data_IF_678444612279
#
_entry.id   IF_678444612279
#
_cell.length_a   1.000
_cell.length_b   1.000
_cell.length_c   1.000
_cell.angle_alpha   90.00
_cell.angle_beta   90.00
_cell.angle_gamma   90.00
#
_symmetry.space_group_name_H-M   'P 1'
#
loop_
_entity.id
_entity.type
_entity.pdbx_description
1 polymer ?
#
# COMPACT_ATOMS: atom_id res chain seq x y z
N UNK A 1 -11.91 0.18 18.35
CA UNK A 1 -11.60 -0.05 16.86
C UNK A 1 -10.45 0.98 16.90
N UNK A 2 -9.21 0.74 16.54
CA UNK A 2 -8.66 1.91 15.91
C UNK A 2 -6.66 0.59 15.72
N UNK A 3 -7.38 -0.07 14.49
CA UNK A 3 -6.14 -1.06 14.39
C UNK A 3 -5.08 -0.70 12.85
N UNK A 4 -5.39 0.23 11.85
CA UNK A 4 -4.95 0.92 11.02
C UNK A 4 -3.86 1.71 11.43
N UNK A 5 -4.18 2.77 12.24
CA UNK A 5 -3.14 4.11 12.36
C UNK A 5 -2.23 3.85 13.31
N UNK A 6 -2.35 2.78 14.27
CA UNK A 6 -1.55 2.36 15.11
C UNK A 6 -0.47 1.23 14.48
N UNK A 7 -0.94 0.82 13.66
CA UNK A 7 -0.35 -0.50 12.47
C UNK A 7 0.75 0.23 11.93
N UNK A 8 0.51 1.40 10.98
CA UNK A 8 1.24 2.27 9.86
C UNK A 8 1.88 3.54 11.08
N UNK A 9 2.11 3.81 11.87
CA UNK A 9 2.39 4.31 12.84
C UNK A 9 1.86 5.53 12.69
N UNK A 10 1.24 6.32 12.38
CA UNK A 10 0.52 7.49 11.80
C UNK A 10 -0.98 7.59 13.38
N UNK A 11 -1.03 9.50 13.06
CA UNK A 11 -2.17 10.01 13.93
C UNK A 11 -3.17 9.48 13.11
N UNK A 12 -4.53 8.93 13.67
CA UNK A 12 -5.98 9.21 13.24
C UNK A 12 -6.49 10.79 12.34
N UNK A 13 -5.86 11.57 12.45
CA UNK A 13 -5.86 12.57 11.66
C UNK A 13 -5.51 12.25 9.99
N UNK A 14 -3.99 11.80 10.66
CA UNK A 14 -3.36 11.59 9.21
C UNK A 14 -4.63 10.53 8.03
N UNK A 15 -4.41 9.23 8.24
CA UNK A 15 -5.29 8.49 7.82
C UNK A 15 -6.78 9.09 7.44
N UNK A 16 -7.66 9.64 8.29
CA UNK A 16 -8.89 10.77 7.61
C UNK A 16 -8.58 11.74 6.96
N UNK A 17 -7.26 12.29 6.57
CA UNK A 17 -6.82 12.96 5.26
C UNK A 17 -6.57 12.20 4.32
N UNK A 18 -5.64 11.10 4.43
CA UNK A 18 -5.62 10.27 3.45
C UNK A 18 -6.98 9.11 2.61
N UNK A 19 -8.15 9.26 3.44
CA UNK A 19 -9.44 9.53 2.52
C UNK A 19 -10.15 10.12 2.17
N UNK A 20 -9.42 11.18 2.15
CA UNK A 20 -10.05 12.48 1.45
C UNK A 20 -9.38 13.38 0.39
N UNK A 21 -8.24 13.01 0.31
CA UNK A 21 -7.28 13.29 -0.48
C UNK A 21 -6.43 12.21 -1.64
N UNK A 22 -5.55 11.42 -1.18
CA UNK A 22 -5.13 10.54 -1.49
C UNK A 22 -3.69 10.08 -0.33
N UNK A 23 -3.77 8.69 -0.71
CA UNK A 23 -2.21 8.22 0.23
C UNK A 23 -1.18 8.52 -0.30
N UNK A 24 -0.04 8.52 0.35
CA UNK A 24 0.94 9.41 0.14
C UNK A 24 1.78 8.01 0.20
N UNK A 25 2.97 8.25 -1.24
CA UNK A 25 4.16 7.12 -2.04
C UNK A 25 4.34 6.15 -0.03
N UNK A 26 4.66 6.74 0.68
CA UNK A 26 5.82 6.39 1.52
C UNK A 26 4.77 5.38 2.77
N UNK A 27 3.30 5.73 2.64
CA UNK A 27 2.81 5.02 3.28
C UNK A 27 1.35 3.79 2.30
N UNK A 28 1.52 3.89 1.21
CA UNK A 28 0.91 2.75 0.28
C UNK A 28 1.35 1.19 1.37
N UNK A 29 2.70 0.94 1.48
CA UNK A 29 3.35 0.25 0.88
C UNK A 29 3.24 -0.33 2.44
N UNK A 30 3.09 -0.10 3.68
CA UNK A 30 2.83 -0.51 5.29
C UNK A 30 1.32 -0.66 4.81
N UNK A 31 0.36 0.42 4.44
CA UNK A 31 -1.26 0.11 4.36
C UNK A 31 -1.34 -1.21 3.82
N UNK A 32 -0.92 -1.49 2.24
CA UNK A 32 -0.74 -2.81 1.53
C UNK A 32 -0.42 -4.00 2.35
N UNK A 33 0.93 -3.69 3.01
CA UNK A 33 1.40 -5.07 4.20
C UNK A 33 0.57 -5.49 5.17
N UNK A 34 -0.58 -3.92 5.89
CA UNK A 34 -1.16 -4.28 6.58
C UNK A 34 -2.48 -5.37 6.43
N UNK A 35 -3.08 -4.82 5.04
CA UNK A 35 -3.86 -5.57 4.16
C UNK A 35 -3.60 -6.77 3.35
N UNK A 36 -2.52 -6.91 3.91
CA UNK A 36 -2.08 -8.73 3.45
C UNK A 36 -1.87 -8.68 1.66
N UNK A 37 -1.69 -7.48 1.55
CA UNK A 37 -1.76 -7.03 0.04
C UNK A 37 -2.82 -7.78 -0.77
N UNK A 38 -4.28 -7.63 -0.14
CA UNK A 38 -5.34 -7.40 -0.41
C UNK A 38 -5.90 -6.18 -1.50
N UNK A 39 -5.19 -5.21 -1.28
CA UNK A 39 -5.15 -3.90 -2.15
C UNK A 39 -3.18 -3.74 -2.95
N UNK A 40 -3.37 -3.73 -3.61
CA UNK A 40 -1.82 -3.58 -4.23
C UNK A 40 -1.80 -2.25 -4.38
N UNK A 41 -0.58 -1.65 -4.40
CA UNK A 41 -0.39 -0.12 -4.47
C UNK A 41 -0.65 0.35 -5.89
N UNK A 42 -0.61 -0.59 -6.95
CA UNK A 42 -1.44 -0.42 -8.59
C UNK A 42 -2.97 0.11 -8.14
N UNK A 43 -3.45 -0.48 -7.50
CA UNK A 43 -5.04 -0.50 -7.42
C UNK A 43 -5.71 1.30 -6.87
N UNK A 44 -4.18 1.28 -5.46
CA UNK A 44 -4.50 2.51 -4.59
C UNK A 44 -3.79 3.75 -5.31
N UNK A 45 -3.20 3.75 -6.23
CA UNK A 45 -2.16 4.78 -6.88
C UNK A 45 -1.90 4.34 -8.49
N UNK A 46 -2.26 3.94 -9.06
CA UNK A 46 -2.31 3.64 -10.32
C UNK A 46 -1.31 5.03 -11.33
N UNK A 47 -1.30 5.90 -11.04
CA UNK A 47 -0.85 7.17 -10.95
C UNK A 47 0.87 6.92 -10.82
N UNK A 48 1.15 6.68 -9.61
CA UNK A 48 2.80 6.02 -9.10
C UNK A 48 3.01 4.91 -9.59
N UNK A 49 2.90 3.81 -9.66
CA UNK A 49 2.78 2.46 -9.69
C UNK A 49 2.19 1.79 -11.26
N UNK A 50 2.92 2.10 -12.09
CA UNK A 50 2.10 1.72 -13.95
C UNK A 50 2.21 0.23 -13.74
N UNK A 51 2.87 0.18 -12.91
CA UNK A 51 3.02 -1.80 -13.01
C UNK A 51 1.72 -2.87 -12.06
N UNK A 52 1.66 -3.68 -11.96
CA UNK A 52 1.13 -4.16 -11.41
C UNK A 52 2.10 -5.09 -10.09
N UNK A 53 3.89 -5.16 -9.81
CA UNK A 53 4.53 -5.95 -9.00
C UNK A 53 5.49 -4.96 -8.59
N UNK A 54 4.91 -3.65 -8.67
CA UNK A 54 5.75 -2.48 -8.01
C UNK A 54 5.12 -2.14 -6.34
N UNK A 55 5.85 -1.86 -5.88
CA UNK A 55 5.72 -1.61 -4.49
C UNK A 55 5.57 -3.29 -3.70
N UNK A 56 5.41 -4.23 -4.51
CA UNK A 56 5.69 -6.02 -3.54
C UNK A 56 6.72 -5.78 -3.20
N UNK A 57 7.11 -6.62 -2.00
CA UNK A 57 8.34 -7.00 -1.13
C UNK A 57 8.65 -8.02 -2.31
N UNK A 58 10.40 -8.16 -2.44
CA UNK A 58 10.87 -9.14 -3.56
C UNK A 58 10.27 -10.27 -3.26
N UNK A 59 9.36 -11.23 -2.17
CA UNK A 59 9.22 -12.37 -2.02
C UNK A 59 8.22 -12.14 -2.36
N UNK A 60 7.13 -11.75 -3.04
CA UNK A 60 5.70 -11.84 -3.22
C UNK A 60 5.66 -11.10 -4.60
N UNK A 61 6.68 -10.35 -5.07
CA UNK A 61 6.70 -9.98 -6.83
C UNK A 61 6.78 -11.56 -7.37
N UNK A 62 5.81 -11.65 -8.64
CA UNK A 62 6.05 -12.81 -9.22
C UNK A 62 7.15 -12.50 -9.71
N UNK A 63 7.96 -13.34 -9.84
CA UNK A 63 9.33 -12.97 -10.73
C UNK A 63 8.07 -13.61 -12.38
N UNK A 64 8.53 -12.93 -13.33
CA UNK A 64 8.00 -13.46 -14.46
C UNK A 64 8.82 -14.98 -14.47
N UNK A 65 7.58 -15.97 -14.76
CA UNK A 65 7.41 -17.33 -14.51
C UNK A 65 8.49 -17.76 -16.12
N UNK A 66 9.55 -17.72 -15.88
CA UNK A 66 10.92 -17.64 -16.60
C UNK A 66 11.34 -19.54 -16.24
N UNK A 67 10.32 -20.48 -16.24
CA UNK A 67 10.50 -22.33 -16.66
C UNK A 67 9.57 -22.57 -17.35
#
# INVERSE_FOLDING_TARGET
MRPLAAAIGVSYQSVQKYLKTQVPAEQVVPICKFSEYKVTPHELRPDLYPHPDDGLPASMRKCVEAA
#
